data_IF_893344198857
#
_entry.id   IF_893344198857
#
_cell.length_a   1.000
_cell.length_b   1.000
_cell.length_c   1.000
_cell.angle_alpha   90.00
_cell.angle_beta   90.00
_cell.angle_gamma   90.00
#
_symmetry.space_group_name_H-M   'P 1'
#
loop_
_entity.id
_entity.type
_entity.pdbx_description
1 polymer ?
#
# COMPACT_ATOMS: atom_id res chain seq x y z
N UNK A 1 -16.92 10.55 -18.37
CA UNK A 1 -16.28 10.90 -17.15
C UNK A 1 -16.52 9.66 -16.16
N UNK A 2 -17.91 9.68 -15.86
CA UNK A 2 -18.17 9.15 -14.30
C UNK A 2 -18.03 7.19 -14.85
N UNK A 3 -18.25 6.68 -15.83
CA UNK A 3 -17.87 5.30 -16.23
C UNK A 3 -16.37 4.83 -15.93
N UNK A 4 -15.84 5.65 -16.32
CA UNK A 4 -14.08 5.53 -16.37
C UNK A 4 -13.55 6.09 -14.69
N UNK A 5 -14.43 7.00 -14.06
CA UNK A 5 -14.11 6.61 -12.80
C UNK A 5 -14.91 5.63 -12.41
N UNK A 6 -15.98 4.84 -12.02
CA UNK A 6 -16.38 3.90 -11.30
C UNK A 6 -15.83 2.99 -11.55
N UNK A 7 -15.26 2.62 -12.78
CA UNK A 7 -14.04 1.33 -13.16
C UNK A 7 -12.59 1.64 -12.08
N UNK A 8 -12.48 2.80 -11.84
CA UNK A 8 -11.30 2.74 -10.74
C UNK A 8 -11.46 2.86 -9.52
N UNK A 9 -12.28 3.16 -9.41
CA UNK A 9 -12.69 2.85 -8.03
C UNK A 9 -12.91 1.40 -7.84
N UNK A 10 -13.11 0.73 -8.35
CA UNK A 10 -13.98 -1.02 -8.53
C UNK A 10 -12.53 -1.85 -8.49
N UNK A 11 -11.69 -1.32 -9.49
CA UNK A 11 -10.38 -1.77 -9.13
C UNK A 11 -9.38 -1.51 -8.38
N UNK A 12 -9.52 -0.34 -7.62
CA UNK A 12 -8.94 0.30 -6.70
C UNK A 12 -8.98 -0.11 -5.11
N UNK A 13 -10.26 -0.42 -4.92
CA UNK A 13 -10.89 -0.69 -3.81
C UNK A 13 -10.34 -2.50 -3.66
N UNK A 14 -10.60 -3.06 -5.11
CA UNK A 14 -10.36 -4.54 -4.86
C UNK A 14 -8.40 -4.68 -4.86
N UNK A 15 -8.07 -4.19 -5.41
CA UNK A 15 -6.43 -3.97 -5.52
C UNK A 15 -6.10 -3.33 -3.79
N UNK A 16 -6.66 -2.82 -3.05
CA UNK A 16 -5.99 -2.02 -1.79
C UNK A 16 -6.56 -3.18 -1.06
N UNK A 17 -8.16 -3.66 -1.58
CA UNK A 17 -8.67 -4.72 -0.17
C UNK A 17 -8.12 -6.24 -0.09
N UNK A 18 -7.69 -6.55 -1.52
CA UNK A 18 -6.94 -7.66 -1.57
C UNK A 18 -5.50 -7.52 -0.89
N UNK A 19 -5.02 -6.86 -1.34
CA UNK A 19 -3.34 -6.28 -0.61
C UNK A 19 -3.16 -6.60 0.56
N UNK A 20 -4.51 -5.90 1.27
CA UNK A 20 -4.31 -5.80 2.62
C UNK A 20 -4.91 -7.32 3.23
N UNK A 21 -5.32 -7.60 2.67
CA UNK A 21 -5.93 -9.21 3.23
C UNK A 21 -4.73 -10.09 2.77
N UNK A 22 -4.22 -10.47 2.05
CA UNK A 22 -2.85 -10.93 1.77
C UNK A 22 -1.88 -11.02 2.81
N UNK A 23 -1.58 -9.44 3.05
CA UNK A 23 -0.64 -8.43 3.97
C UNK A 23 -1.15 -9.48 5.32
N UNK A 24 -2.20 -9.63 6.39
CA UNK A 24 -2.98 -9.97 6.99
C UNK A 24 -2.52 -11.17 7.32
N UNK A 25 -2.87 -11.99 6.16
CA UNK A 25 -2.41 -13.23 5.58
C UNK A 25 -1.50 -14.10 5.62
N UNK A 26 -0.32 -13.58 4.62
CA UNK A 26 0.94 -13.75 5.47
C UNK A 26 1.22 -13.46 6.86
N UNK A 27 0.77 -12.49 7.39
CA UNK A 27 1.26 -11.86 9.13
C UNK A 27 0.94 -12.99 9.90
N UNK A 28 -0.66 -13.77 9.47
CA UNK A 28 -1.04 -14.51 10.56
C UNK A 28 -0.50 -16.20 10.34
N UNK A 29 0.04 -16.01 8.97
CA UNK A 29 0.85 -17.32 8.62
C UNK A 29 1.96 -17.73 9.58
N UNK A 30 3.14 -16.67 9.12
CA UNK A 30 4.22 -16.34 9.83
C UNK A 30 3.92 -16.35 11.09
N UNK A 31 3.02 -15.54 12.31
CA UNK A 31 3.28 -15.90 13.52
C UNK A 31 2.51 -17.27 13.61
N UNK A 32 2.11 -17.98 13.09
CA UNK A 32 1.28 -19.59 13.54
C UNK A 32 2.80 -20.52 13.26
N UNK A 33 3.23 -20.54 12.06
CA UNK A 33 4.70 -21.18 12.10
C UNK A 33 5.94 -20.49 12.87
N UNK A 34 6.02 -19.46 13.72
CA UNK A 34 6.91 -19.44 14.87
C UNK A 34 5.95 -20.02 16.11
N UNK A 35 5.28 -19.74 16.18
CA UNK A 35 4.84 -20.45 17.04
C UNK A 35 5.01 -22.08 17.43
N UNK A 36 5.17 -22.71 16.20
CA UNK A 36 5.31 -24.10 16.14
C UNK A 36 6.56 -24.21 16.68
N UNK A 37 7.82 -23.58 15.74
CA UNK A 37 8.92 -23.72 15.92
C UNK A 37 9.04 -23.46 17.42
N UNK A 38 8.56 -22.75 17.75
CA UNK A 38 9.31 -22.60 19.43
C UNK A 38 8.65 -23.64 20.30
N UNK A 39 7.57 -24.55 19.59
CA UNK A 39 7.23 -25.60 20.61
C UNK A 39 5.85 -25.48 21.38
N UNK A 40 5.38 -24.34 21.12
CA UNK A 40 4.34 -23.50 21.94
C UNK A 40 2.81 -24.31 21.63
N UNK A 41 2.45 -25.07 20.54
CA UNK A 41 1.44 -25.31 20.40
C UNK A 41 1.40 -27.05 19.97
N UNK A 42 0.62 -27.72 20.67
CA UNK A 42 0.48 -29.60 20.45
C UNK A 42 -0.06 -30.04 19.50
N UNK A 43 0.38 -30.53 18.46
CA UNK A 43 0.22 -31.27 17.36
C UNK A 43 -1.33 -31.04 16.88
N UNK A 44 -2.26 -31.32 17.97
CA UNK A 44 -3.98 -31.55 17.32
C UNK A 44 -4.16 -30.22 17.00
N UNK A 45 -3.65 -29.33 16.64
CA UNK A 45 -4.65 -27.79 15.66
C UNK A 45 -4.53 -27.96 14.23
N UNK A 46 -4.16 -29.55 13.69
CA UNK A 46 -4.15 -29.67 12.19
C UNK A 46 -5.42 -29.17 11.28
N UNK A 47 -6.64 -28.64 11.76
CA UNK A 47 -7.67 -27.76 11.59
C UNK A 47 -7.80 -26.63 12.17
N UNK A 48 -7.12 -25.55 11.93
CA UNK A 48 -7.86 -24.41 11.68
C UNK A 48 -8.25 -23.80 10.45
N UNK A 49 -9.40 -24.68 10.49
CA UNK A 49 -10.46 -23.80 9.01
C UNK A 49 -10.52 -22.47 8.57
N UNK A 50 -10.61 -22.63 7.31
CA UNK A 50 -9.77 -21.67 6.66
C UNK A 50 -10.70 -20.10 7.40
N UNK A 51 -12.03 -21.06 8.12
CA UNK A 51 -13.17 -19.75 8.62
C UNK A 51 -12.13 -19.25 10.23
N UNK A 52 -11.35 -20.25 10.78
CA UNK A 52 -10.57 -19.79 11.69
C UNK A 52 -9.31 -18.84 11.52
N UNK A 53 -8.96 -18.90 10.24
CA UNK A 53 -7.81 -18.15 10.04
C UNK A 53 -8.57 -16.13 9.32
N UNK A 54 -9.71 -16.68 8.42
CA UNK A 54 -10.44 -15.46 8.19
C UNK A 54 -10.85 -14.57 9.38
N UNK A 55 -11.13 -15.70 10.88
CA UNK A 55 -11.38 -14.59 12.09
C UNK A 55 -10.42 -13.82 13.02
N UNK A 56 -9.26 -14.44 12.00
CA UNK A 56 -7.85 -13.53 12.64
C UNK A 56 -7.75 -11.93 11.98
N UNK A 57 -8.17 -11.92 10.92
CA UNK A 57 -8.10 -10.91 10.01
C UNK A 57 -9.31 -9.57 10.87
N UNK A 58 -8.14 -8.42 10.16
CA UNK A 58 -8.94 -7.03 10.86
C UNK A 58 -9.47 -6.76 10.11
N UNK A 59 -11.14 -7.27 9.87
CA UNK A 59 -11.91 -6.40 9.46
C UNK A 59 -12.23 -5.04 9.51
N UNK A 60 -12.12 -4.39 10.36
CA UNK A 60 -12.29 -3.17 9.67
C UNK A 60 -11.00 -2.41 9.34
N UNK A 61 -9.63 -2.78 9.51
CA UNK A 61 -9.01 -2.30 8.61
C UNK A 61 -9.03 -2.64 7.21
N UNK A 62 -9.34 -4.19 6.72
CA UNK A 62 -10.13 -4.39 5.31
C UNK A 62 -10.79 -3.02 4.86
N UNK A 63 -11.71 -2.65 5.68
CA UNK A 63 -13.03 -1.89 5.33
C UNK A 63 -12.17 -0.60 4.73
N UNK A 64 -10.96 -0.14 6.08
CA UNK A 64 -10.28 1.20 5.57
C UNK A 64 -9.60 1.20 4.17
N UNK A 65 -8.66 0.27 3.78
CA UNK A 65 -8.44 -0.25 3.07
C UNK A 65 -9.05 -0.44 1.68
N UNK A 66 -10.21 -0.68 1.74
CA UNK A 66 -11.13 0.00 0.77
C UNK A 66 -11.82 0.79 0.48
N UNK A 67 -12.11 1.81 1.68
CA UNK A 67 -12.26 2.64 1.93
C UNK A 67 -10.99 4.05 1.09
N UNK A 68 -10.05 3.78 1.35
CA UNK A 68 -8.73 4.43 0.98
C UNK A 68 -8.75 4.10 -0.43
N UNK A 69 -8.73 2.94 -0.91
CA UNK A 69 -8.80 2.64 -2.46
C UNK A 69 -10.04 3.27 -3.18
N UNK A 70 -11.06 3.61 -2.76
CA UNK A 70 -12.44 4.43 -3.13
C UNK A 70 -12.18 5.89 -3.08
N UNK A 71 -11.48 6.65 -2.37
CA UNK A 71 -11.29 7.97 -2.07
C UNK A 71 -9.86 8.66 -2.97
N UNK A 72 -8.76 7.60 -3.00
CA UNK A 72 -7.96 7.79 -3.83
C UNK A 72 -8.34 7.61 -5.52
N UNK A 73 -8.96 6.88 -5.55
CA UNK A 73 -9.14 6.73 -7.21
C UNK A 73 -9.69 7.89 -8.13
N UNK A 74 -10.39 8.96 -7.53
CA UNK A 74 -10.66 10.56 -8.29
C UNK A 74 -9.43 11.28 -8.63
N UNK A 75 -8.18 11.24 -7.72
CA UNK A 75 -6.79 11.50 -7.98
C UNK A 75 -5.96 10.98 -8.85
N UNK A 76 -6.48 9.27 -9.08
CA UNK A 76 -6.05 8.32 -10.12
C UNK A 76 -6.30 8.87 -11.56
N UNK A 77 -7.34 9.16 -11.42
CA UNK A 77 -7.85 9.26 -12.64
C UNK A 77 -7.43 10.86 -13.10
N UNK A 78 -7.59 11.86 -12.53
CA UNK A 78 -7.35 12.91 -12.75
C UNK A 78 -5.64 13.01 -12.78
N UNK A 79 -5.08 12.42 -12.17
CA UNK A 79 -3.38 12.62 -12.62
C UNK A 79 -3.38 11.87 -13.77
N UNK A 80 -3.84 10.71 -14.08
CA UNK A 80 -4.11 9.65 -15.73
C UNK A 80 -4.35 11.07 -16.68
N UNK A 81 -5.35 11.67 -16.19
CA UNK A 81 -6.23 12.68 -17.30
C UNK A 81 -4.71 13.57 -17.89
N UNK A 82 -4.60 14.11 -16.90
CA UNK A 82 -3.32 15.49 -16.52
C UNK A 82 -2.10 14.73 -17.46
N UNK A 83 -1.51 13.90 -17.37
CA UNK A 83 -0.46 12.88 -18.00
C UNK A 83 -1.08 12.90 -19.64
N UNK A 84 -1.83 12.43 -19.59
CA UNK A 84 -2.72 12.22 -21.06
C UNK A 84 -3.31 13.66 -21.91
N UNK A 85 -3.34 14.82 -21.37
CA UNK A 85 -3.41 15.71 -21.81
C UNK A 85 -2.03 16.45 -22.24
N UNK A 86 -1.27 16.70 -21.32
CA UNK A 86 -0.03 17.13 -21.18
C UNK A 86 0.97 16.46 -22.18
N UNK A 87 1.13 15.63 -22.07
CA UNK A 87 2.08 14.16 -22.75
C UNK A 87 1.64 13.59 -23.99
N UNK A 88 0.18 13.91 -24.43
CA UNK A 88 -0.48 13.10 -24.99
C UNK A 88 -0.39 11.57 -24.95
N UNK A 89 -0.23 10.73 -26.05
CA UNK A 89 -0.13 9.33 -26.33
C UNK A 89 1.45 8.94 -26.19
N UNK A 90 1.17 7.81 -24.94
CA UNK A 90 2.29 7.40 -24.81
C UNK A 90 2.94 6.09 -25.17
N UNK A 91 2.57 5.36 -25.79
CA UNK A 91 2.51 3.62 -27.02
C UNK A 91 3.15 4.41 -27.88
N UNK A 92 4.37 3.78 -27.97
CA UNK A 92 5.65 3.63 -28.84
C UNK A 92 6.33 4.59 -28.71
N UNK A 93 6.60 5.82 -27.66
CA UNK A 93 7.15 6.74 -27.24
C UNK A 93 7.61 6.88 -26.58
N UNK A 94 9.06 6.76 -26.07
CA UNK A 94 10.20 6.37 -25.08
C UNK A 94 9.90 7.65 -23.86
N UNK A 95 10.08 9.02 -24.59
CA UNK A 95 10.31 10.02 -23.76
C UNK A 95 8.94 10.07 -22.97
N UNK A 96 8.00 10.37 -23.49
CA UNK A 96 6.50 10.45 -23.13
C UNK A 96 6.54 9.49 -21.95
N UNK A 97 6.32 8.01 -22.39
CA UNK A 97 6.37 6.98 -21.12
C UNK A 97 7.43 7.29 -20.15
N UNK A 98 8.48 7.67 -20.14
CA UNK A 98 9.57 7.78 -19.58
C UNK A 98 9.43 8.78 -18.30
N UNK A 99 8.44 10.44 -18.75
CA UNK A 99 7.75 11.43 -18.76
C UNK A 99 6.86 11.26 -17.96
N UNK A 100 5.99 10.22 -18.37
CA UNK A 100 4.41 9.72 -17.74
C UNK A 100 5.27 9.16 -16.41
N UNK A 101 6.01 7.86 -16.46
CA UNK A 101 6.39 6.85 -15.31
C UNK A 101 6.73 8.35 -13.84
N UNK A 102 7.96 9.03 -14.63
CA UNK A 102 8.45 10.11 -13.57
C UNK A 102 7.72 10.82 -12.71
N UNK A 103 6.90 10.99 -13.14
CA UNK A 103 5.27 11.71 -12.80
C UNK A 103 4.71 11.02 -11.80
N UNK A 104 4.48 10.08 -12.18
CA UNK A 104 3.29 8.60 -11.19
C UNK A 104 4.79 8.63 -10.40
N UNK A 105 6.27 8.65 -10.31
CA UNK A 105 7.11 7.53 -9.02
C UNK A 105 7.29 8.83 -8.38
N UNK A 106 7.21 9.97 -8.77
CA UNK A 106 8.09 11.36 -8.20
C UNK A 106 7.11 12.26 -7.12
N UNK A 107 5.45 12.13 -7.72
CA UNK A 107 4.47 12.84 -7.07
C UNK A 107 3.56 12.20 -6.94
N UNK A 108 3.13 11.20 -7.61
CA UNK A 108 1.89 10.30 -7.31
C UNK A 108 1.64 9.70 -6.65
N UNK A 109 2.60 8.53 -6.51
CA UNK A 109 2.96 7.68 -5.92
C UNK A 109 3.63 7.72 -4.30
N UNK A 110 4.63 8.56 -4.07
CA UNK A 110 4.80 9.51 -2.85
C UNK A 110 3.73 10.15 -1.83
N UNK A 111 2.49 10.53 -2.70
CA UNK A 111 1.88 11.43 -2.28
C UNK A 111 0.80 10.61 -1.68
N UNK A 112 0.21 9.14 -2.54
CA UNK A 112 -0.65 8.37 -2.22
C UNK A 112 -0.12 7.46 -0.91
N UNK A 113 1.42 6.94 -1.13
CA UNK A 113 1.68 5.82 0.35
C UNK A 113 1.32 7.09 1.43
N UNK A 114 1.88 8.08 1.05
CA UNK A 114 1.96 9.18 2.58
C UNK A 114 0.76 8.95 2.85
N UNK A 115 -0.52 9.45 2.06
CA UNK A 115 -1.51 9.37 2.64
C UNK A 115 -2.36 8.59 3.36
N UNK A 116 -1.97 7.09 2.62
CA UNK A 116 -2.26 6.03 3.04
C UNK A 116 -1.59 5.56 4.23
N UNK A 117 -0.35 6.06 4.78
CA UNK A 117 -0.08 5.77 5.80
C UNK A 117 -0.33 6.71 7.10
N UNK A 118 -0.36 8.13 6.48
CA UNK A 118 -0.91 8.71 7.81
C UNK A 118 -2.45 8.18 8.15
N UNK A 119 -3.24 7.87 7.00
CA UNK A 119 -4.48 7.35 7.49
C UNK A 119 -4.55 6.15 8.23
N UNK A 120 -4.34 4.73 7.83
CA UNK A 120 -3.78 3.80 8.47
C UNK A 120 -3.49 4.35 9.98
N UNK A 121 -2.30 5.16 10.57
CA UNK A 121 -1.66 5.54 11.46
C UNK A 121 -2.56 5.90 12.26
N UNK A 122 -3.13 7.25 11.40
CA UNK A 122 -4.41 8.00 12.17
C UNK A 122 -6.13 6.71 12.78
N UNK A 123 -6.40 6.40 12.07
CA UNK A 123 -7.11 4.77 12.79
C UNK A 123 -7.16 4.19 13.51
N UNK A 124 -5.69 3.75 14.11
CA UNK A 124 -5.13 3.30 15.14
C UNK A 124 -4.72 4.13 15.90
N UNK A 125 -5.34 5.24 15.99
CA UNK A 125 -4.77 6.23 17.21
C UNK A 125 -3.16 7.15 17.54
N UNK A 126 -2.63 6.45 16.60
CA UNK A 126 -0.94 6.45 16.66
C UNK A 126 -0.62 7.72 16.68
N UNK A 127 -1.38 8.94 16.38
CA UNK A 127 -1.03 10.09 16.73
C UNK A 127 -1.24 10.63 18.56
N UNK A 128 -1.77 10.19 18.82
CA UNK A 128 -2.70 10.25 20.03
C UNK A 128 -2.45 9.29 21.21
N UNK A 129 -1.99 8.43 20.42
CA UNK A 129 -1.50 7.38 21.78
C UNK A 129 0.08 7.72 22.20
N UNK A 130 -0.07 8.12 23.50
CA UNK A 130 1.62 8.14 24.39
C UNK A 130 2.23 6.85 24.05
N UNK A 131 1.69 5.88 24.16
CA UNK A 131 2.85 4.61 24.04
C UNK A 131 3.31 4.09 22.92
N UNK A 132 2.58 4.67 21.93
CA UNK A 132 2.82 4.34 20.65
C UNK A 132 3.59 5.36 20.32
N UNK A 133 3.32 6.74 20.43
CA UNK A 133 4.58 8.22 20.08
C UNK A 133 5.96 8.02 20.96
N UNK A 134 6.26 7.24 21.92
CA UNK A 134 7.23 6.75 22.47
C UNK A 134 7.90 5.85 21.75
N UNK A 135 7.39 5.03 21.21
CA UNK A 135 7.98 3.96 20.34
C UNK A 135 8.82 4.74 19.06
N UNK A 136 8.23 5.62 18.79
CA UNK A 136 9.12 6.81 17.96
C UNK A 136 9.71 7.68 18.40
N UNK A 137 10.62 7.59 19.53
CA UNK A 137 11.66 8.62 20.09
C UNK A 137 12.76 8.04 19.39
N UNK A 138 13.58 9.22 18.34
CA UNK A 138 14.59 9.14 17.69
C UNK A 138 15.74 10.41 18.51
N UNK A 139 16.57 10.14 19.90
CA UNK A 139 17.63 10.50 20.11
C UNK A 139 16.85 12.03 21.38
N UNK A 140 18.50 12.04 21.78
CA UNK A 140 18.22 13.08 22.99
C UNK A 140 17.94 14.11 23.42
N UNK A 141 17.10 14.76 21.90
CA UNK A 141 16.34 16.14 22.13
C UNK A 141 14.97 15.89 22.17
N UNK A 142 14.45 14.49 22.75
CA UNK A 142 12.79 14.60 23.06
C UNK A 142 12.76 14.71 24.83
N UNK A 143 13.32 15.41 25.27
CA UNK A 143 12.82 15.93 26.67
C UNK A 143 11.71 16.72 26.99
N UNK A 144 10.23 15.62 26.42
CA UNK A 144 9.23 16.24 26.81
C UNK A 144 7.80 16.96 25.84
N UNK A 145 7.98 16.64 24.81
CA UNK A 145 6.69 16.41 23.85
C UNK A 145 6.66 15.70 22.84
N UNK A 146 5.41 15.16 22.89
CA UNK A 146 4.99 13.79 22.28
C UNK A 146 4.39 14.76 20.90
N UNK A 147 4.57 14.52 19.81
CA UNK A 147 4.22 15.19 18.69
C UNK A 147 3.58 14.41 17.89
N UNK A 148 2.61 14.63 17.11
CA UNK A 148 2.17 13.46 15.88
C UNK A 148 3.55 14.18 14.75
N UNK A 149 4.22 15.09 14.52
CA UNK A 149 5.92 15.63 13.69
C UNK A 149 6.66 14.22 13.81
N UNK A 150 6.94 14.04 15.08
CA UNK A 150 7.53 13.03 15.07
C UNK A 150 7.20 11.45 14.29
N UNK A 151 6.11 10.89 14.50
CA UNK A 151 5.58 10.04 13.34
C UNK A 151 5.62 10.36 12.45
N UNK A 152 5.00 11.48 11.33
CA UNK A 152 4.94 11.94 10.03
C UNK A 152 6.53 12.15 9.99
N UNK A 153 7.59 12.39 10.79
CA UNK A 153 8.78 12.02 10.40
C UNK A 153 9.42 10.51 10.42
N UNK A 154 9.22 9.85 11.01
CA UNK A 154 9.50 8.28 11.08
C UNK A 154 8.70 7.78 9.72
N UNK A 155 7.57 7.86 9.10
CA UNK A 155 7.00 7.91 8.01
C UNK A 155 7.37 8.45 6.71
N UNK A 156 7.80 9.42 6.73
CA UNK A 156 8.80 9.94 5.81
C UNK A 156 10.42 9.44 5.89
N UNK A 157 11.01 9.02 6.76
CA UNK A 157 12.39 8.60 6.36
C UNK A 157 12.72 7.07 6.84
N UNK A 158 11.71 6.24 7.35
CA UNK A 158 12.08 5.16 7.34
C UNK A 158 11.54 4.55 6.47
N UNK A 159 9.83 4.82 6.34
CA UNK A 159 8.91 3.90 5.64
C UNK A 159 8.73 4.24 4.33
N UNK A 160 8.65 5.34 3.98
CA UNK A 160 8.56 5.92 2.45
C UNK A 160 9.68 5.49 1.17
N UNK A 161 10.87 5.41 1.77
CA UNK A 161 11.82 4.94 1.13
C UNK A 161 11.12 3.64 0.71
N UNK A 162 11.36 2.55 1.52
CA UNK A 162 11.36 1.18 0.97
C UNK A 162 10.11 0.57 0.26
N UNK A 163 8.85 1.37 0.71
CA UNK A 163 7.84 1.42 -0.05
C UNK A 163 7.57 1.83 -1.67
N UNK A 164 8.34 3.32 -1.85
CA UNK A 164 8.90 3.50 -3.00
C UNK A 164 9.48 2.94 -4.03
N UNK A 165 10.28 2.35 -3.58
CA UNK A 165 11.38 1.04 -4.36
C UNK A 165 10.44 0.10 -4.25
N UNK A 166 10.07 -0.41 -3.97
CA UNK A 166 9.05 -1.19 -4.28
C UNK A 166 8.17 -0.66 -5.12
N UNK A 167 7.50 0.25 -5.57
CA UNK A 167 6.68 0.91 -6.26
C UNK A 167 7.42 1.06 -7.50
N UNK A 168 8.79 1.19 -7.95
CA UNK A 168 9.62 1.50 -8.68
C UNK A 168 9.48 -0.35 -9.31
N UNK A 169 9.61 -1.09 -8.40
CA UNK A 169 9.93 -2.59 -9.06
C UNK A 169 8.18 -2.91 -9.86
N UNK A 170 7.14 -2.19 -9.72
CA UNK A 170 5.99 -2.32 -10.11
C UNK A 170 5.43 -1.87 -11.53
N UNK A 171 5.55 -0.28 -10.78
CA UNK A 171 5.52 0.87 -11.92
C UNK A 171 5.94 0.80 -13.46
N UNK A 172 7.57 0.45 -13.16
CA UNK A 172 8.11 0.62 -14.34
C UNK A 172 8.07 -0.99 -15.38
N UNK A 173 8.09 -1.95 -14.99
CA UNK A 173 7.65 -3.30 -16.09
C UNK A 173 6.26 -2.36 -16.72
N UNK A 174 4.96 -2.43 -16.09
CA UNK A 174 3.84 -1.52 -16.22
C UNK A 174 4.08 -0.32 -17.09
N UNK A 175 4.97 0.54 -16.94
CA UNK A 175 5.08 1.51 -17.81
C UNK A 175 5.77 1.03 -19.41
N UNK A 176 6.75 -0.11 -18.94
CA UNK A 176 7.03 -0.84 -20.05
C UNK A 176 6.34 -1.29 -21.20
N UNK A 177 5.56 -2.45 -20.23
CA UNK A 177 4.30 -2.74 -21.47
C UNK A 177 3.21 -2.11 -21.60
N UNK A 178 3.00 -0.73 -21.30
CA UNK A 178 2.21 0.29 -21.59
C UNK A 178 3.12 0.80 -22.86
N UNK A 179 4.25 1.00 -23.20
CA UNK A 179 5.15 1.62 -24.32
C UNK A 179 4.83 0.40 -25.36
N UNK A 180 5.04 -0.51 -24.84
CA UNK A 180 4.82 -1.75 -26.01
C UNK A 180 3.58 -2.04 -26.73
N UNK A 181 2.66 -1.48 -25.93
CA UNK A 181 1.01 -1.10 -26.40
C UNK A 181 0.54 -2.94 -26.58
N UNK A 182 0.75 -3.81 -25.56
CA UNK A 182 0.06 -4.87 -25.01
C UNK A 182 -1.41 -5.05 -24.57
N UNK A 183 -2.04 -4.05 -25.12
CA UNK A 183 -3.19 -3.93 -24.36
C UNK A 183 -4.19 -4.66 -23.48
N UNK A 184 -3.80 -5.98 -24.01
CA UNK A 184 -4.84 -7.11 -23.98
C UNK A 184 -3.86 -7.58 -22.39
N UNK A 185 -2.75 -7.04 -22.01
CA UNK A 185 -2.07 -7.93 -20.93
C UNK A 185 -2.00 -6.86 -19.79
N UNK A 186 -2.10 -5.47 -20.44
CA UNK A 186 -2.06 -4.57 -19.42
C UNK A 186 -2.99 -4.98 -17.91
N UNK A 187 -4.51 -5.24 -18.34
CA UNK A 187 -5.28 -5.88 -16.40
C UNK A 187 -4.84 -6.36 -16.20
N UNK A 188 -4.47 -7.75 -16.34
CA UNK A 188 -4.01 -8.99 -15.73
C UNK A 188 -2.91 -9.00 -15.29
N UNK A 189 -1.64 -8.07 -16.08
CA UNK A 189 -0.40 -7.22 -15.63
C UNK A 189 -0.85 -6.87 -14.24
N UNK A 190 -1.91 -6.00 -13.96
CA UNK A 190 -1.86 -4.53 -13.30
C UNK A 190 -2.24 -5.28 -11.89
N UNK A 191 -3.36 -6.48 -12.25
CA UNK A 191 -3.41 -7.59 -11.11
C UNK A 191 -2.56 -7.87 -10.61
N UNK A 192 -1.94 -8.48 -10.90
CA UNK A 192 -1.09 -9.27 -10.56
C UNK A 192 0.67 -8.48 -9.93
N UNK A 193 0.66 -7.43 -10.24
CA UNK A 193 1.67 -6.56 -10.00
C UNK A 193 1.13 -5.50 -8.67
N UNK A 194 -0.08 -4.88 -8.65
CA UNK A 194 -0.46 -4.10 -7.68
C UNK A 194 -0.92 -4.65 -6.41
N UNK A 195 -1.73 -6.15 -6.74
CA UNK A 195 -1.99 -6.70 -5.32
C UNK A 195 -0.90 -6.86 -4.56
N UNK A 196 0.23 -7.19 -4.90
CA UNK A 196 1.55 -7.64 -4.21
C UNK A 196 2.06 -6.40 -3.45
N UNK A 197 2.30 -5.08 -4.35
CA UNK A 197 2.61 -4.00 -3.80
C UNK A 197 1.75 -3.65 -3.01
N UNK A 198 0.39 -3.58 -2.67
CA UNK A 198 -0.36 -2.94 -2.04
C UNK A 198 -0.51 -3.65 -0.96
N UNK A 199 -0.05 -5.42 -0.74
CA UNK A 199 0.12 -5.75 0.54
C UNK A 199 1.71 -5.66 1.00
N UNK A 200 2.42 -5.55 -0.02
CA UNK A 200 3.62 -5.33 0.79
C UNK A 200 3.94 -3.46 1.20
N UNK A 201 3.30 -2.78 0.82
CA UNK A 201 2.65 -1.59 1.40
C UNK A 201 1.89 -1.82 3.21
N UNK A 202 0.85 -2.63 3.14
CA UNK A 202 0.56 -2.81 3.90
C UNK A 202 1.27 -3.46 4.90
N UNK A 203 2.20 -4.66 4.99
CA UNK A 203 2.71 -5.34 5.28
C UNK A 203 4.33 -4.52 6.43
N UNK A 204 4.48 -3.34 5.56
CA UNK A 204 5.37 -2.45 5.98
C UNK A 204 4.41 -1.44 7.06
N UNK A 205 3.60 -1.05 6.24
CA UNK A 205 2.58 -0.23 8.00
C UNK A 205 2.72 -0.96 9.15
N UNK A 206 2.03 -2.20 9.06
CA UNK A 206 1.78 -3.42 9.73
C UNK A 206 3.29 -3.74 10.84
N UNK A 207 4.46 -3.21 10.24
CA UNK A 207 5.77 -4.12 10.91
C UNK A 207 6.56 -2.75 11.54
N UNK A 208 6.91 -1.74 11.28
CA UNK A 208 7.59 -0.79 11.06
C UNK A 208 6.83 0.70 11.66
N UNK A 209 5.69 0.38 11.86
CA UNK A 209 4.55 1.90 12.18
C UNK A 209 3.49 0.96 13.02
N UNK A 210 3.47 -0.31 13.69
CA UNK A 210 2.91 -0.77 14.72
C UNK A 210 4.39 -1.37 15.68
#
# INVERSE_FOLDING_TARGET
MAAGLFREAVVSVGVWSAGDFFAQFYGAHKHALRRRLEGSEPISSEGRSMAGMMAMLDQPRLGLSAAFGLLISPLVVQHRMLCTRVLGKTEKRMLESFLALAAQQLFMTPLMLLLYHNAMTAYRKGFTDPSFLRAYETGADTRGRYNAMSVERRIVLDVLPSTLVASWLVYMPLALLGYVSAKHARGMCAAVCLIPWTACVSHVQSTLLL
#
